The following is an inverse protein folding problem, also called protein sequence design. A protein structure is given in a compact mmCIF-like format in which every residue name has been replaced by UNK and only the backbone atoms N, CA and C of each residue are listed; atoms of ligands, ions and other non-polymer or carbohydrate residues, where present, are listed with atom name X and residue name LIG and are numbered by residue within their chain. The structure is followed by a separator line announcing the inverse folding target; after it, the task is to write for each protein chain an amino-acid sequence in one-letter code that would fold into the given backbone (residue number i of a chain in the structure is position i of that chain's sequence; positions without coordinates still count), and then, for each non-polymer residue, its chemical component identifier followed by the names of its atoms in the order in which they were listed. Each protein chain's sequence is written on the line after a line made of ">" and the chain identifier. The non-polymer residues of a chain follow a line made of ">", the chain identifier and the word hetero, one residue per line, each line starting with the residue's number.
data_IF_901405616104
#
_entry.id   IF_901405616104
#
_cell.length_a   1.000
_cell.length_b   1.000
_cell.length_c   1.000
_cell.angle_alpha   90.00
_cell.angle_beta   90.00
_cell.angle_gamma   90.00
#
_symmetry.space_group_name_H-M   'P 1'
#
loop_
_entity.id
_entity.type
_entity.pdbx_description
1 polymer ?
#
# COMPACT_ATOMS: atom_id res chain seq x y z
N UNK A 1 19.32 -28.96 19.94
CA UNK A 1 19.54 -28.76 19.01
C UNK A 1 18.13 -29.01 18.33
N UNK A 2 17.01 -27.94 18.50
CA UNK A 2 16.01 -27.42 18.22
C UNK A 2 15.80 -27.42 16.91
N UNK A 3 14.92 -28.58 15.95
CA UNK A 3 14.85 -28.30 14.62
C UNK A 3 13.80 -27.47 14.20
N UNK A 4 13.91 -25.92 13.50
CA UNK A 4 12.95 -24.74 12.84
C UNK A 4 12.12 -25.83 11.76
N UNK A 5 10.72 -25.63 12.20
CA UNK A 5 9.38 -25.99 11.30
C UNK A 5 9.22 -25.51 9.78
N UNK A 6 8.65 -26.05 9.24
CA UNK A 6 9.08 -25.29 7.49
C UNK A 6 8.02 -24.21 7.48
N UNK A 7 7.15 -23.64 8.54
CA UNK A 7 6.51 -22.17 8.65
C UNK A 7 6.90 -21.38 9.12
N UNK A 8 8.17 -21.11 9.78
CA UNK A 8 8.85 -20.08 10.45
C UNK A 8 8.98 -19.19 9.32
N UNK A 9 8.64 -17.78 9.11
CA UNK A 9 8.93 -17.08 7.80
C UNK A 9 10.23 -16.43 8.36
N UNK A 10 11.17 -16.32 7.13
CA UNK A 10 12.27 -16.13 6.94
C UNK A 10 12.62 -14.81 7.66
N UNK A 11 13.25 -14.93 9.02
CA UNK A 11 14.40 -14.50 9.41
C UNK A 11 14.51 -13.08 8.58
N UNK A 12 14.49 -11.91 8.98
CA UNK A 12 14.96 -10.62 7.98
C UNK A 12 16.44 -10.65 8.20
N UNK A 13 17.27 -11.52 7.12
CA UNK A 13 18.67 -11.25 6.87
C UNK A 13 18.78 -9.48 7.03
N UNK A 14 19.40 -8.63 8.18
CA UNK A 14 19.24 -7.00 8.34
C UNK A 14 21.27 -7.64 6.99
N UNK A 15 20.85 -6.87 5.06
CA UNK A 15 22.11 -7.05 4.91
C UNK A 15 21.72 -5.47 4.31
N UNK A 16 22.48 -4.40 4.06
CA UNK A 16 22.60 -3.07 3.28
C UNK A 16 21.68 -2.89 2.41
N UNK A 17 20.66 -3.64 1.69
CA UNK A 17 19.86 -3.35 0.91
C UNK A 17 18.75 -2.28 0.94
N UNK A 18 18.52 -1.05 0.33
CA UNK A 18 17.09 -0.23 0.66
C UNK A 18 15.70 -1.24 1.23
N UNK A 19 15.41 0.04 2.10
CA UNK A 19 13.90 -0.87 2.46
C UNK A 19 12.83 -0.80 1.13
N UNK A 20 11.90 -1.94 1.71
CA UNK A 20 10.82 -2.17 0.23
C UNK A 20 10.05 -0.93 0.42
N UNK A 21 9.64 -0.73 -0.79
CA UNK A 21 8.55 0.71 -1.42
C UNK A 21 7.40 -0.38 -0.88
N UNK A 22 6.50 0.15 -0.07
CA UNK A 22 5.30 -0.75 -0.42
C UNK A 22 3.60 0.42 -0.29
N UNK A 23 3.34 0.70 -1.25
CA UNK A 23 2.54 1.07 -1.44
C UNK A 23 0.87 0.69 -1.51
N UNK A 24 0.47 1.28 -0.22
CA UNK A 24 -1.49 0.85 -0.38
C UNK A 24 -2.60 1.98 -0.99
N UNK A 25 -3.26 1.45 -2.00
CA UNK A 25 -3.85 1.74 -2.92
C UNK A 25 -5.24 1.13 -2.53
N UNK A 26 -6.40 2.03 -3.16
CA UNK A 26 -7.53 1.81 -3.02
C UNK A 26 -8.68 2.87 -2.72
N UNK A 27 -10.23 2.93 -3.03
CA UNK A 27 -10.68 3.66 -2.52
C UNK A 27 -11.03 4.89 -1.74
N UNK A 28 -11.68 6.24 -1.44
CA UNK A 28 -11.56 6.80 -0.74
C UNK A 28 -12.59 5.82 0.67
N UNK A 29 -12.15 5.95 1.95
CA UNK A 29 -12.53 5.21 2.77
C UNK A 29 -12.42 3.93 2.98
N UNK A 30 -11.60 3.24 2.10
CA UNK A 30 -11.60 1.65 2.27
C UNK A 30 -11.09 1.20 3.39
N UNK A 31 -10.45 1.61 4.01
CA UNK A 31 -9.12 1.59 5.36
C UNK A 31 -7.98 1.77 5.09
N UNK A 32 -7.25 2.24 4.00
CA UNK A 32 -6.02 2.41 3.63
C UNK A 32 -5.75 3.09 4.69
N UNK A 33 -5.85 4.20 5.14
CA UNK A 33 -5.17 4.73 6.67
C UNK A 33 -5.41 4.34 7.90
N UNK A 34 -6.02 3.21 7.78
CA UNK A 34 -6.45 2.38 9.46
C UNK A 34 -5.41 1.11 9.37
N UNK A 35 -5.07 0.83 8.06
CA UNK A 35 -3.54 -0.08 7.46
C UNK A 35 -2.50 0.68 7.77
N UNK A 36 -2.80 1.76 7.38
CA UNK A 36 -1.12 2.36 7.25
C UNK A 36 -0.57 2.58 8.56
N UNK A 37 -1.34 3.44 9.18
CA UNK A 37 -1.70 3.61 10.92
C UNK A 37 -1.06 2.05 11.80
N UNK A 38 -1.81 1.06 11.69
CA UNK A 38 -1.37 -0.01 12.01
C UNK A 38 0.00 -0.60 11.51
N UNK A 39 0.31 -0.42 10.54
CA UNK A 39 1.98 -0.77 9.99
C UNK A 39 2.85 -0.30 10.72
N UNK A 40 3.06 1.56 11.04
CA UNK A 40 3.64 2.68 11.09
C UNK A 40 3.77 3.05 12.34
N UNK A 41 2.70 2.83 13.50
CA UNK A 41 2.57 3.22 14.28
C UNK A 41 1.77 4.90 14.13
N UNK A 42 1.45 5.21 13.26
CA UNK A 42 1.12 6.78 12.66
C UNK A 42 2.26 7.37 12.71
N UNK A 43 3.41 7.14 12.71
CA UNK A 43 4.52 7.84 12.25
C UNK A 43 4.85 8.25 10.78
N UNK A 44 5.07 9.46 10.47
CA UNK A 44 4.82 9.68 9.04
C UNK A 44 5.51 10.56 8.32
N UNK A 45 6.38 11.41 7.54
CA UNK A 45 5.99 11.87 7.07
C UNK A 45 5.45 12.23 5.70
N UNK A 46 5.66 13.74 5.29
CA UNK A 46 4.51 13.76 4.38
C UNK A 46 5.92 14.02 3.05
N UNK A 47 5.06 13.77 1.67
CA UNK A 47 6.13 13.60 0.84
C UNK A 47 5.04 13.84 -0.53
N UNK A 48 5.15 15.25 -0.93
CA UNK A 48 4.55 15.56 -2.62
C UNK A 48 5.22 15.20 -3.77
N UNK A 49 3.88 15.08 -4.51
CA UNK A 49 4.44 15.00 -6.39
C UNK A 49 4.86 16.48 -6.40
N UNK A 50 6.16 16.52 -7.16
CA UNK A 50 6.70 18.10 -7.77
C UNK A 50 5.46 18.51 -8.92
N UNK A 51 5.43 19.86 -8.37
CA UNK A 51 4.18 21.00 -9.36
C UNK A 51 2.29 20.12 -8.73
N UNK A 52 2.57 19.40 -7.83
CA UNK A 52 1.05 19.44 -7.77
C UNK A 52 1.05 19.14 -6.58
N UNK A 53 -0.46 19.49 -5.92
CA UNK A 53 -0.94 19.43 -4.20
C UNK A 53 -1.36 18.16 -3.62
N UNK A 54 -1.04 16.46 -4.64
CA UNK A 54 -0.48 15.61 -3.61
C UNK A 54 0.40 15.51 -3.16
N UNK A 55 -0.36 15.07 -1.54
CA UNK A 55 0.46 14.34 -0.50
C UNK A 55 0.32 12.96 -0.50
N UNK A 56 1.42 12.41 -0.01
CA UNK A 56 1.86 10.77 0.93
C UNK A 56 2.46 10.93 1.62
N UNK A 57 1.70 10.36 2.86
CA UNK A 57 1.91 9.67 3.46
C UNK A 57 3.00 8.84 3.96
N UNK A 58 4.10 8.51 4.37
CA UNK A 58 5.31 8.05 3.92
C UNK A 58 6.12 7.05 5.70
N UNK A 59 6.32 6.44 5.81
CA UNK A 59 6.64 6.14 7.27
C UNK A 59 7.27 4.56 7.47
N UNK A 60 7.55 4.30 8.10
CA UNK A 60 8.91 2.93 8.02
C UNK A 60 7.97 2.01 8.56
N UNK A 61 7.97 0.85 8.58
CA UNK A 61 7.25 -0.47 8.69
C UNK A 61 7.87 -0.82 10.27
N UNK A 62 6.67 -1.07 11.27
CA UNK A 62 7.18 -1.18 12.62
C UNK A 62 8.18 -2.34 12.75
N UNK A 63 9.32 -2.52 13.59
CA UNK A 63 9.75 -3.67 13.82
C UNK A 63 9.70 -4.73 14.47
N UNK A 64 8.38 -4.98 15.16
CA UNK A 64 8.04 -5.96 15.54
C UNK A 64 6.82 -6.90 13.94
N UNK A 65 7.30 -6.31 13.07
CA UNK A 65 6.72 -6.73 11.86
C UNK A 65 7.88 -7.92 10.92
N UNK A 66 9.03 -7.48 11.36
CA UNK A 66 10.45 -7.99 10.89
C UNK A 66 10.51 -7.44 9.64
N UNK A 67 9.88 -6.51 8.76
CA UNK A 67 10.37 -6.58 7.91
C UNK A 67 10.66 -4.68 7.36
N UNK A 68 12.01 -4.38 7.25
CA UNK A 68 12.59 -3.70 6.23
C UNK A 68 11.94 -2.84 5.26
N UNK A 69 11.10 -1.80 5.35
CA UNK A 69 9.69 -1.41 4.24
C UNK A 69 9.70 -0.03 4.57
N UNK A 70 9.50 0.90 3.84
CA UNK A 70 8.52 2.09 3.93
C UNK A 70 7.04 2.25 3.46
N UNK A 71 6.13 2.36 4.17
CA UNK A 71 5.03 2.52 3.77
C UNK A 71 4.67 3.55 3.32
N UNK A 72 3.72 3.28 1.81
CA UNK A 72 2.83 5.10 1.39
C UNK A 72 1.50 4.69 1.47
N UNK A 73 1.11 5.45 2.04
CA UNK A 73 -0.69 5.90 1.69
C UNK A 73 -0.65 6.83 0.89
N UNK A 74 -1.47 6.36 -0.12
CA UNK A 74 -1.74 7.32 -1.78
C UNK A 74 -3.46 7.93 -1.15
N UNK A 75 -3.89 8.84 -2.03
CA UNK A 75 -4.58 9.36 -2.09
C UNK A 75 -5.72 8.30 -2.52
N UNK A 76 -6.79 8.70 -2.25
CA UNK A 76 -8.11 7.58 -2.84
C UNK A 76 -7.98 7.23 -4.53
N UNK A 77 -7.66 6.09 -4.57
CA UNK A 77 -8.50 5.37 -6.30
C UNK A 77 -9.14 4.77 -6.33
N UNK A 78 -9.89 4.88 -6.77
CA UNK A 78 -11.21 3.98 -7.30
C UNK A 78 -10.69 2.67 -8.37
N UNK A 79 -10.42 3.61 -9.75
CA UNK A 79 -9.80 3.15 -10.20
C UNK A 79 -8.12 3.62 -11.48
N UNK A 80 -7.67 3.28 -11.92
CA UNK A 80 -5.92 3.66 -12.87
C UNK A 80 -7.04 4.39 -14.09
N UNK A 81 -8.01 4.43 -14.21
CA UNK A 81 -8.68 5.61 -14.95
C UNK A 81 -8.92 7.25 -14.45
N UNK A 82 -8.05 8.12 -14.75
CA UNK A 82 -8.50 9.01 -13.74
C UNK A 82 -9.05 9.84 -14.37
N UNK A 83 -10.29 10.87 -13.13
CA UNK A 83 -11.50 11.16 -13.21
C UNK A 83 -11.19 12.82 -12.42
N UNK A 84 -9.61 13.07 -11.72
CA UNK A 84 -9.20 14.93 -11.60
C UNK A 84 -7.78 14.67 -11.98
N UNK A 85 -7.68 16.15 -11.93
CA UNK A 85 -5.75 16.27 -12.03
C UNK A 85 -5.02 15.38 -10.94
N UNK A 86 -5.71 15.53 -9.37
CA UNK A 86 -4.90 14.56 -8.29
C UNK A 86 -4.77 13.27 -8.71
N UNK A 87 -6.10 12.56 -8.94
CA UNK A 87 -6.01 11.02 -9.20
C UNK A 87 -4.60 11.23 -10.52
N UNK A 88 -4.97 11.29 -11.87
CA UNK A 88 -4.12 11.32 -12.38
C UNK A 88 -2.63 11.46 -11.98
N UNK A 89 -2.13 12.26 -11.00
CA UNK A 89 -0.86 12.54 -10.61
C UNK A 89 -0.72 11.44 -9.78
N UNK A 90 -1.71 10.78 -8.79
CA UNK A 90 -1.71 9.75 -7.91
C UNK A 90 -1.35 8.54 -8.74
N UNK A 91 -2.16 8.03 -10.03
CA UNK A 91 -1.55 7.30 -10.88
C UNK A 91 0.14 7.43 -11.30
N UNK A 92 -0.08 8.40 -11.95
CA UNK A 92 1.53 8.90 -12.40
C UNK A 92 2.70 8.82 -11.36
N UNK A 93 2.46 8.58 -10.13
CA UNK A 93 3.24 8.56 -9.41
C UNK A 93 3.50 7.23 -8.87
N UNK A 94 2.56 6.46 -9.10
CA UNK A 94 2.35 5.01 -8.76
C UNK A 94 3.07 3.71 -9.81
N UNK A 95 3.52 4.59 -10.66
CA UNK A 95 4.63 3.66 -11.62
C UNK A 95 5.51 4.55 -11.66
N UNK A 96 5.98 5.85 -11.22
CA UNK A 96 7.13 6.48 -11.40
C UNK A 96 7.10 7.71 -10.65
N UNK A 97 7.38 8.11 -9.55
CA UNK A 97 7.52 9.11 -8.61
C UNK A 97 9.40 9.70 -8.73
N UNK A 98 8.90 10.55 -8.60
CA UNK A 98 10.50 11.11 -8.60
C UNK A 98 11.46 11.26 -7.72
N UNK A 99 10.20 10.91 -6.63
CA UNK A 99 11.35 10.98 -5.39
C UNK A 99 11.55 9.68 -4.31
N UNK A 100 10.31 8.79 -4.80
CA UNK A 100 9.94 7.80 -3.85
C UNK A 100 10.26 6.38 -4.88
N UNK A 101 10.26 6.62 -5.89
CA UNK A 101 10.76 5.48 -7.39
C UNK A 101 9.14 4.57 -7.50
N UNK A 102 9.53 3.41 -8.28
CA UNK A 102 8.01 2.93 -8.26
C UNK A 102 8.02 1.94 -6.93
N UNK A 103 6.99 1.75 -6.83
CA UNK A 103 6.94 0.25 -5.45
C UNK A 103 7.02 -0.70 -5.69
N UNK A 104 8.12 -1.43 -4.46
CA UNK A 104 8.00 -3.00 -5.04
C UNK A 104 6.94 -3.49 -4.70
N UNK A 105 5.91 -3.49 -3.98
CA UNK A 105 4.63 -4.06 -3.63
C UNK A 105 3.71 -3.42 -3.53
N UNK A 106 2.60 -3.68 -4.81
CA UNK A 106 0.91 -2.53 -4.08
C UNK A 106 0.37 -3.75 -3.06
N UNK A 107 -0.38 -3.23 -2.09
CA UNK A 107 -1.27 -3.36 -1.02
C UNK A 107 -3.02 -2.74 -1.81
N UNK A 108 -3.59 -3.65 -2.24
CA UNK A 108 -5.07 -2.90 -2.34
C UNK A 108 -5.94 -3.07 -1.67
N UNK A 109 -6.26 -2.40 -1.36
CA UNK A 109 -7.20 -2.37 -0.02
C UNK A 109 -9.21 -2.03 -0.51
N UNK A 110 -9.21 -3.33 -0.32
CA UNK A 110 -11.01 -3.11 -0.51
C UNK A 110 -11.76 -3.80 0.71
N UNK A 111 -12.79 -2.41 0.67
CA UNK A 111 -13.60 -2.71 1.88
C UNK A 111 -14.46 -4.25 1.36
N UNK A 112 -14.63 -4.87 2.36
CA UNK A 112 -15.85 -6.24 1.91
C UNK A 112 -17.32 -5.99 1.86
N UNK A 113 -17.91 -4.90 1.94
CA UNK A 113 -19.44 -4.40 1.74
C UNK A 113 -19.55 -4.21 0.31
N UNK A 114 -17.97 -3.41 0.00
CA UNK A 114 -18.15 -3.12 -1.28
C UNK A 114 -17.40 -3.95 -2.64
N UNK A 115 -16.76 -5.09 -2.39
CA UNK A 115 -16.08 -5.89 -2.46
C UNK A 115 -15.50 -6.40 -4.19
N UNK A 116 -17.30 -6.56 -4.92
CA UNK A 116 -16.67 -6.30 -6.54
C UNK A 116 -16.86 -5.41 -6.96
N UNK A 117 -16.98 -3.96 -6.75
CA UNK A 117 -16.72 -2.87 -6.77
C UNK A 117 -14.91 -2.55 -6.47
N UNK A 118 -14.32 -2.55 -5.58
CA UNK A 118 -13.47 -2.65 -5.18
C UNK A 118 -12.09 -3.17 -5.92
N UNK A 119 -12.37 -4.65 -6.58
CA UNK A 119 -11.38 -5.56 -6.57
C UNK A 119 -11.27 -4.80 -8.12
N UNK A 120 -12.36 -4.39 -8.73
CA UNK A 120 -11.82 -3.56 -10.38
C UNK A 120 -10.61 -2.80 -10.02
N UNK A 121 -10.10 -2.21 -9.12
CA UNK A 121 -8.65 -1.31 -9.28
C UNK A 121 -7.78 -2.59 -8.69
N UNK A 122 -7.86 -3.72 -8.15
CA UNK A 122 -7.01 -4.41 -7.99
C UNK A 122 -6.61 -5.02 -8.82
N UNK A 123 -7.82 -5.46 -9.96
CA UNK A 123 -7.90 -6.31 -11.70
C UNK A 123 -6.41 -5.53 -12.51
N UNK A 124 -6.91 -3.92 -12.09
CA UNK A 124 -6.00 -2.77 -13.38
C UNK A 124 -4.63 -3.31 -12.52
N UNK A 125 -4.08 -3.13 -11.26
CA UNK A 125 -3.08 -3.04 -10.60
C UNK A 125 -1.95 -4.46 -10.75
N UNK A 126 -3.12 -5.36 -11.14
CA UNK A 126 -2.36 -6.65 -11.27
C UNK A 126 -2.15 -6.64 -12.97
N UNK A 127 -3.09 -6.03 -13.82
CA UNK A 127 -2.78 -5.96 -15.23
C UNK A 127 -1.63 -4.86 -15.49
N UNK A 128 -1.39 -4.11 -15.10
CA UNK A 128 -0.51 -3.31 -14.57
C UNK A 128 1.03 -3.96 -14.21
N UNK A 129 1.46 -5.16 -14.15
CA UNK A 129 2.30 -5.70 -14.09
C UNK A 129 2.77 -5.45 -12.41
N UNK A 130 2.14 -4.95 -11.21
CA UNK A 130 2.41 -4.95 -9.98
C UNK A 130 2.40 -6.05 -9.22
N UNK A 131 3.84 -6.12 -8.51
CA UNK A 131 3.54 -7.04 -7.21
C UNK A 131 2.20 -6.76 -6.42
N UNK A 132 1.49 -7.53 -6.09
CA UNK A 132 -0.04 -7.17 -5.95
C UNK A 132 0.00 -8.11 -4.63
N UNK A 133 -0.86 -7.65 -3.23
CA UNK A 133 -1.51 -8.00 -2.26
C UNK A 133 -2.61 -7.46 -2.02
N UNK A 134 -3.93 -8.01 -2.08
CA UNK A 134 -5.42 -7.25 -2.05
C UNK A 134 -5.68 -7.74 -0.23
N UNK A 135 -5.75 -6.34 0.41
CA UNK A 135 -6.27 -6.31 1.80
C UNK A 135 -7.85 -6.18 2.15
N UNK A 136 -8.03 -7.48 2.41
CA UNK A 136 -10.01 -6.85 2.91
C UNK A 136 -10.27 -6.40 3.97
N UNK A 137 -10.61 -5.12 4.16
CA UNK A 137 -10.76 -4.70 5.28
C UNK A 137 -13.08 -4.51 5.51
N UNK A 138 -12.76 -4.00 6.58
CA UNK A 138 -14.69 -3.65 7.03
C UNK A 138 -15.07 -5.25 6.95
N UNK A 139 -14.78 -6.38 7.82
CA UNK A 139 -15.28 -7.90 7.22
C UNK A 139 -16.08 -8.21 8.48
N UNK A 140 -16.01 -7.08 9.55
CA UNK A 140 -17.17 -6.89 10.56
C UNK A 140 -18.38 -7.09 10.12
N UNK A 141 -18.20 -5.51 8.97
CA UNK A 141 -19.79 -5.59 8.25
C UNK A 141 -20.53 -6.27 7.64
N UNK A 142 -20.08 -7.70 7.38
CA UNK A 142 -20.67 -8.85 6.65
C UNK A 142 -21.22 -9.92 8.01
N UNK A 143 -21.08 -9.78 8.73
CA UNK A 143 -21.52 -10.64 10.55
C UNK A 143 -22.74 -10.36 10.74
N UNK A 144 -23.60 -9.44 9.87
CA UNK A 144 -24.89 -9.23 9.73
C UNK A 144 -26.31 -10.16 9.21
#
# INVERSE_FOLDING_TARGET
>A
MAQSSPLDPPKPTASGSKPLLIALVGPPNSGKTTLYNALTGSRFRTVNYPGATVEYSVGDALPQLGLSAQILDSPGLSSLNAHSPDEEVTIRALFSHPRLGTPDLVVVVADASQLSRHLYLAQQIIASGFRTVVAVTMVDMLQE
#
